data_IF_316092238295
#
_entry.id   IF_316092238295
#
_cell.length_a   1.000
_cell.length_b   1.000
_cell.length_c   1.000
_cell.angle_alpha   90.00
_cell.angle_beta   90.00
_cell.angle_gamma   90.00
#
_symmetry.space_group_name_H-M   'P 1'
#
loop_
_entity.id
_entity.type
_entity.pdbx_description
1 polymer ?
#
# COMPACT_ATOMS: atom_id res chain seq x y z
N UNK A 1 -51.32 7.12 3.92
CA UNK A 1 -50.35 7.30 3.18
C UNK A 1 -48.56 7.72 3.26
N UNK A 2 -48.13 7.38 2.60
CA UNK A 2 -46.43 7.80 2.43
C UNK A 2 -45.73 8.36 2.97
N UNK A 3 -45.06 7.09 3.78
CA UNK A 3 -43.83 7.95 4.43
C UNK A 3 -42.79 6.56 4.28
N UNK A 4 -42.42 6.22 3.00
CA UNK A 4 -40.97 5.32 2.82
C UNK A 4 -40.33 5.74 1.57
N UNK A 5 -39.60 6.62 1.48
CA UNK A 5 -38.66 6.75 0.46
C UNK A 5 -37.42 8.27 1.58
N UNK A 6 -36.53 7.07 2.30
CA UNK A 6 -35.34 7.55 2.44
C UNK A 6 -34.59 6.53 3.52
N UNK A 7 -34.21 5.69 3.01
CA UNK A 7 -33.35 4.22 3.44
C UNK A 7 -32.75 3.32 2.27
N UNK A 8 -32.23 3.72 1.50
CA UNK A 8 -31.64 2.83 0.02
C UNK A 8 -30.51 3.72 -0.01
N UNK A 9 -29.31 3.97 0.23
CA UNK A 9 -28.10 4.80 -0.84
C UNK A 9 -26.70 4.50 0.29
N UNK A 10 -26.82 3.47 1.32
CA UNK A 10 -25.75 3.32 2.14
C UNK A 10 -25.17 1.59 1.58
N UNK A 11 -25.58 0.80 1.28
CA UNK A 11 -25.46 -0.98 1.35
C UNK A 11 -24.74 -1.34 0.62
N UNK A 12 -24.17 -0.52 -0.66
CA UNK A 12 -23.41 -1.42 -1.48
C UNK A 12 -21.74 -0.75 -2.15
N UNK A 13 -21.06 -0.73 -1.58
CA UNK A 13 -19.70 -0.48 -1.06
C UNK A 13 -18.66 -1.23 -0.68
N UNK A 14 -19.02 -2.05 0.20
CA UNK A 14 -17.95 -2.78 0.53
C UNK A 14 -17.44 -4.28 0.13
N UNK A 15 -16.02 -4.59 -0.42
CA UNK A 15 -15.18 -5.55 -0.76
C UNK A 15 -15.53 -6.91 -0.34
N UNK A 16 -15.45 -7.82 -1.14
CA UNK A 16 -15.67 -8.99 -0.86
C UNK A 16 -15.39 -9.36 0.29
N UNK A 17 -15.88 -9.81 1.65
CA UNK A 17 -15.05 -11.03 2.51
C UNK A 17 -13.93 -11.68 1.74
N UNK A 18 -12.68 -11.56 2.87
CA UNK A 18 -11.44 -12.09 1.98
C UNK A 18 -10.89 -11.35 0.72
N UNK A 19 -10.93 -10.22 0.87
CA UNK A 19 -10.72 -9.60 -0.60
C UNK A 19 -9.53 -9.48 -1.04
N UNK A 20 -8.29 -9.64 -0.13
CA UNK A 20 -6.77 -9.70 -0.60
C UNK A 20 -6.68 -11.39 -0.88
N UNK A 21 -6.78 -12.79 -0.25
CA UNK A 21 -6.87 -14.07 -0.51
C UNK A 21 -8.03 -14.24 -2.15
N UNK A 22 -8.68 -13.33 -2.33
CA UNK A 22 -9.53 -13.08 -3.54
C UNK A 22 -8.82 -12.97 -4.72
N UNK A 23 -8.00 -12.15 -4.62
CA UNK A 23 -6.73 -11.34 -5.57
C UNK A 23 -5.69 -12.13 -5.89
N UNK A 24 -5.39 -13.12 -5.25
CA UNK A 24 -4.57 -14.81 -5.64
C UNK A 24 -5.18 -15.90 -5.52
N UNK A 25 -6.41 -15.73 -5.66
CA UNK A 25 -6.87 -17.16 -5.39
C UNK A 25 -8.05 -16.71 -6.96
N UNK A 26 -6.67 -16.82 -8.29
CA UNK A 26 -7.20 -16.78 -9.32
C UNK A 26 -6.71 -18.00 -10.68
N UNK A 27 -7.48 -18.86 -11.21
CA UNK A 27 -7.06 -19.56 -11.91
C UNK A 27 -5.60 -19.27 -13.23
N UNK A 28 -5.58 -18.15 -12.98
CA UNK A 28 -4.10 -17.16 -13.55
C UNK A 28 -3.45 -16.85 -12.52
N UNK A 29 -2.28 -17.08 -11.77
CA UNK A 29 -1.50 -16.72 -11.36
C UNK A 29 -0.97 -15.16 -11.94
N UNK A 30 -1.61 -14.08 -11.19
CA UNK A 30 -1.25 -12.94 -11.82
C UNK A 30 -0.68 -12.48 -9.78
N UNK A 31 0.03 -11.26 -9.74
CA UNK A 31 0.11 -10.52 -8.80
C UNK A 31 -0.65 -9.46 -9.08
N UNK A 32 -1.07 -8.67 -7.66
CA UNK A 32 -2.00 -7.60 -7.47
C UNK A 32 -1.07 -6.43 -7.83
N UNK A 33 -0.93 -5.19 -7.77
CA UNK A 33 -0.55 -3.77 -7.45
C UNK A 33 -1.02 -2.79 -6.64
N UNK A 34 -0.51 -2.29 -5.88
CA UNK A 34 -0.73 -1.20 -5.13
C UNK A 34 0.00 0.07 -5.45
N UNK A 35 -0.51 0.50 -6.03
CA UNK A 35 0.37 1.88 -6.36
C UNK A 35 -0.44 3.40 -6.09
N UNK A 36 0.27 4.72 -6.35
CA UNK A 36 -0.05 5.71 -6.70
C UNK A 36 1.16 6.67 -5.89
N UNK A 37 0.70 8.09 -5.88
CA UNK A 37 2.15 9.15 -5.46
C UNK A 37 1.63 8.78 -4.14
N UNK A 38 3.24 9.03 -3.61
CA UNK A 38 4.00 9.05 -1.99
C UNK A 38 2.73 9.48 -1.14
N UNK A 39 2.12 10.53 -1.47
CA UNK A 39 1.19 11.49 -0.67
C UNK A 39 0.58 12.16 -1.60
N UNK A 40 -1.18 12.62 -1.13
CA UNK A 40 -1.59 13.45 -2.06
C UNK A 40 -0.85 15.04 -2.34
N UNK A 41 -0.79 15.38 -3.59
CA UNK A 41 -0.44 16.74 -3.51
C UNK A 41 -1.53 17.53 -3.78
N UNK A 42 -2.27 17.18 -5.47
CA UNK A 42 -3.43 17.83 -5.32
C UNK A 42 -4.65 16.58 -5.67
N UNK A 43 -5.61 17.06 -5.77
CA UNK A 43 -6.70 15.83 -6.88
C UNK A 43 -6.42 16.17 -7.72
N UNK A 44 -5.67 16.97 -8.94
CA UNK A 44 -5.40 16.87 -10.23
C UNK A 44 -4.37 15.89 -10.52
N UNK A 45 -3.43 15.90 -9.79
CA UNK A 45 -2.22 15.24 -9.68
C UNK A 45 -2.57 13.71 -9.19
N UNK A 46 -3.19 13.78 -8.24
CA UNK A 46 -3.70 12.46 -7.56
C UNK A 46 -4.55 11.20 -8.61
N UNK A 47 -5.26 12.37 -9.43
CA UNK A 47 -6.29 11.56 -10.09
C UNK A 47 -5.71 11.14 -11.38
N UNK A 48 -4.75 11.99 -12.36
CA UNK A 48 -3.68 11.48 -13.41
C UNK A 48 -3.30 10.56 -13.23
N UNK A 49 -2.49 10.20 -12.19
CA UNK A 49 -1.95 8.95 -11.92
C UNK A 49 -2.33 8.37 -11.68
N UNK A 50 -4.14 7.78 -11.00
CA UNK A 50 -4.55 6.87 -10.53
C UNK A 50 -5.13 6.31 -12.04
N UNK A 51 -5.66 7.20 -12.83
CA UNK A 51 -5.98 6.97 -14.13
C UNK A 51 -5.15 6.12 -15.26
N UNK A 52 -4.21 6.65 -15.33
CA UNK A 52 -2.68 6.19 -15.77
C UNK A 52 -2.55 4.81 -15.59
N UNK A 53 -2.62 4.39 -14.34
CA UNK A 53 -2.17 3.04 -13.45
C UNK A 53 -3.37 1.79 -13.86
N UNK A 54 -4.73 2.70 -13.62
CA UNK A 54 -5.52 1.58 -13.98
C UNK A 54 -5.77 1.26 -15.05
N UNK A 55 -5.60 2.54 -16.24
CA UNK A 55 -5.03 1.80 -18.06
C UNK A 55 -4.57 1.26 -18.20
N UNK A 56 -3.48 1.28 -17.52
CA UNK A 56 -2.11 0.70 -17.66
C UNK A 56 -2.11 -0.90 -17.26
N UNK A 57 -2.81 -1.08 -16.02
CA UNK A 57 -3.23 -2.08 -15.21
C UNK A 57 -4.21 -3.36 -15.96
N UNK A 58 -5.22 -2.34 -16.28
CA UNK A 58 -6.55 -2.92 -16.80
C UNK A 58 -6.06 -3.64 -18.27
N UNK A 59 -4.77 -2.91 -18.95
CA UNK A 59 -4.47 -3.50 -20.11
C UNK A 59 -3.51 -5.00 -20.14
N UNK A 60 -3.05 -5.16 -18.71
CA UNK A 60 -1.95 -6.19 -18.70
C UNK A 60 -3.27 -7.23 -17.84
N UNK A 61 -3.86 -6.73 -17.24
CA UNK A 61 -4.96 -7.76 -16.55
C UNK A 61 -4.38 -7.88 -15.05
N UNK A 62 -3.63 -6.91 -14.29
CA UNK A 62 -3.47 -6.79 -13.42
C UNK A 62 -4.30 -6.43 -12.19
N UNK A 63 -4.82 -6.93 -10.93
CA UNK A 63 -5.51 -6.17 -10.31
C UNK A 63 -5.05 -5.17 -9.61
N UNK A 64 -5.03 -3.70 -9.41
CA UNK A 64 -5.25 -2.61 -9.31
C UNK A 64 -5.69 -1.63 -7.78
N UNK A 65 -5.05 -1.71 -7.05
CA UNK A 65 -5.59 -0.84 -6.15
C UNK A 65 -4.80 0.43 -5.81
N UNK A 66 -5.29 1.97 -5.70
CA UNK A 66 -4.74 2.90 -5.52
C UNK A 66 -4.72 3.06 -4.70
N UNK A 67 -3.46 3.55 -4.24
CA UNK A 67 -2.56 3.91 -2.84
C UNK A 67 -2.42 5.74 -3.20
N UNK A 68 -2.70 6.73 -1.95
CA UNK A 68 -1.68 7.44 -1.58
C UNK A 68 -2.22 8.16 0.01
N UNK A 69 -1.41 8.55 0.33
CA UNK A 69 -1.69 9.50 2.22
C UNK A 69 -2.26 10.31 1.89
N UNK A 70 -2.83 10.46 3.00
CA UNK A 70 -3.77 12.19 2.99
C UNK A 70 -2.12 13.10 4.03
N UNK A 71 -1.46 12.45 4.76
CA UNK A 71 -0.60 12.79 5.67
C UNK A 71 0.22 12.10 5.85
N UNK A 72 1.65 12.92 6.13
CA UNK A 72 2.87 12.06 6.11
C UNK A 72 3.56 12.57 7.70
N UNK A 73 2.74 11.66 8.97
CA UNK A 73 2.94 12.20 10.12
C UNK A 73 4.32 11.81 10.42
N UNK A 74 5.39 10.87 9.85
CA UNK A 74 6.59 10.66 9.94
C UNK A 74 7.80 11.51 9.71
N UNK A 75 7.59 12.82 8.74
CA UNK A 75 8.44 13.51 8.03
C UNK A 75 9.33 13.83 9.23
N UNK A 76 11.09 13.68 8.76
CA UNK A 76 12.20 14.34 9.44
C UNK A 76 11.94 15.58 10.03
N UNK A 77 12.13 16.63 8.91
CA UNK A 77 11.83 17.95 9.06
C UNK A 77 10.09 18.30 9.29
N UNK A 78 10.22 19.33 10.57
CA UNK A 78 8.73 19.98 10.90
C UNK A 78 8.47 20.16 9.75
N UNK A 79 8.65 21.20 9.23
CA UNK A 79 8.55 22.24 7.33
C UNK A 79 8.24 21.10 6.47
N UNK A 80 8.28 19.98 6.30
CA UNK A 80 8.18 19.57 5.12
C UNK A 80 6.91 19.07 4.75
N UNK A 81 6.42 18.88 3.52
CA UNK A 81 5.27 18.68 3.12
C UNK A 81 4.49 17.59 3.61
N UNK A 82 3.42 17.44 4.33
CA UNK A 82 2.90 16.85 5.07
C UNK A 82 1.57 15.85 4.20
N UNK A 83 0.78 16.83 3.37
CA UNK A 83 0.05 16.32 2.68
C UNK A 83 -1.87 17.43 2.60
N UNK A 84 -2.52 17.18 2.35
CA UNK A 84 -3.62 18.33 2.59
C UNK A 84 -4.52 17.44 3.77
N UNK A 85 -3.94 16.93 4.59
CA UNK A 85 -4.71 16.72 6.29
C UNK A 85 -5.41 15.43 5.65
N UNK A 86 -6.56 15.16 6.83
CA UNK A 86 -7.23 13.50 6.66
C UNK A 86 -8.45 13.90 6.07
N UNK A 87 -9.18 15.08 6.32
CA UNK A 87 -11.02 15.40 5.92
C UNK A 87 -10.50 15.14 4.04
N UNK A 88 -9.33 16.54 3.88
CA UNK A 88 -9.63 16.78 2.46
C UNK A 88 -8.88 15.43 1.58
N UNK A 89 -7.67 15.06 2.53
CA UNK A 89 -7.40 13.81 1.59
C UNK A 89 -8.32 12.60 1.44
N UNK A 90 -9.23 12.47 2.65
CA UNK A 90 -10.28 11.12 2.12
C UNK A 90 -11.28 11.58 1.28
N UNK A 91 -11.57 12.75 1.15
CA UNK A 91 -12.49 13.60 0.22
C UNK A 91 -12.04 13.36 -1.52
N UNK A 92 -10.49 13.32 -1.37
CA UNK A 92 -9.63 13.25 -3.06
C UNK A 92 -9.72 11.86 -3.51
N UNK A 93 -10.01 10.95 -2.27
CA UNK A 93 -9.46 9.77 -2.28
C UNK A 93 -10.52 8.72 -2.67
N UNK A 94 -11.84 9.21 -2.44
CA UNK A 94 -13.03 9.18 -2.60
C UNK A 94 -13.69 9.70 -4.04
N UNK A 95 -13.52 10.87 -4.28
CA UNK A 95 -13.76 11.22 -5.76
C UNK A 95 -13.15 10.34 -6.92
N UNK A 96 -11.75 10.00 -6.66
CA UNK A 96 -10.94 9.07 -7.28
C UNK A 96 -11.89 7.82 -7.73
N UNK A 97 -11.97 6.98 -6.20
CA UNK A 97 -12.64 5.98 -6.18
C UNK A 97 -14.16 5.97 -7.09
N UNK A 98 -14.44 6.71 -6.90
CA UNK A 98 -16.26 6.97 -8.00
C UNK A 98 -16.11 7.48 -9.39
N UNK A 99 -15.05 8.25 -9.48
CA UNK A 99 -14.87 8.86 -10.95
C UNK A 99 -14.14 7.41 -11.50
N UNK A 100 -13.22 6.76 -10.92
CA UNK A 100 -12.13 5.76 -11.86
C UNK A 100 -12.94 4.34 -11.18
N UNK A 101 -13.55 4.06 -10.48
CA UNK A 101 -14.14 2.84 -10.13
C UNK A 101 -12.87 1.80 -9.70
N UNK A 102 -11.95 2.41 -8.63
CA UNK A 102 -10.79 1.35 -8.37
C UNK A 102 -10.84 1.67 -6.84
N UNK A 103 -10.50 0.45 -6.45
CA UNK A 103 -10.44 0.28 -4.25
C UNK A 103 -9.17 1.40 -4.29
N UNK A 104 -9.12 1.98 -3.49
CA UNK A 104 -8.27 2.73 -2.48
C UNK A 104 -8.18 2.51 -1.23
N UNK A 105 -6.54 2.88 -0.72
CA UNK A 105 -6.44 2.52 0.27
C UNK A 105 -5.47 3.76 0.95
N UNK A 106 -5.29 3.84 2.08
CA UNK A 106 -4.41 5.09 2.84
C UNK A 106 -4.38 4.49 4.27
N UNK A 107 -3.08 4.62 5.02
CA UNK A 107 -2.78 4.53 5.86
C UNK A 107 -3.02 5.82 7.05
N UNK A 108 -3.72 5.39 8.32
CA UNK A 108 -4.24 5.88 9.33
C UNK A 108 -3.56 6.26 10.37
N UNK A 109 -2.86 7.00 10.90
CA UNK A 109 -1.88 7.26 12.39
C UNK A 109 -2.17 7.02 13.43
N UNK A 110 -3.52 6.96 13.80
CA UNK A 110 -4.45 7.16 15.11
C UNK A 110 -5.60 6.29 15.10
N UNK A 111 -5.81 5.97 16.34
CA UNK A 111 -7.14 4.47 16.06
C UNK A 111 -8.92 5.44 15.99
N UNK A 112 -8.69 6.77 16.40
CA UNK A 112 -9.72 7.32 16.21
C UNK A 112 -10.00 7.76 14.87
N UNK A 113 -9.09 7.77 13.74
CA UNK A 113 -9.03 8.18 12.27
C UNK A 113 -10.05 6.41 12.06
N UNK A 114 -9.71 5.65 12.13
CA UNK A 114 -9.96 4.00 11.86
C UNK A 114 -11.57 3.86 11.09
N UNK A 115 -12.63 4.24 12.40
CA UNK A 115 -13.68 4.57 11.94
C UNK A 115 -14.43 5.00 10.92
N UNK A 116 -13.71 6.45 10.68
CA UNK A 116 -14.54 7.67 9.34
C UNK A 116 -13.53 7.28 8.51
N UNK A 117 -11.98 7.03 8.35
CA UNK A 117 -11.78 6.13 7.04
C UNK A 117 -12.21 5.42 6.21
N UNK A 118 -12.77 3.69 7.32
CA UNK A 118 -13.74 2.62 6.78
C UNK A 118 -14.54 3.50 6.06
N UNK A 119 -15.68 4.72 6.12
CA UNK A 119 -16.41 5.62 5.46
C UNK A 119 -16.03 5.88 4.06
N UNK A 120 -14.82 5.60 3.36
CA UNK A 120 -14.66 6.39 1.94
C UNK A 120 -13.72 4.81 1.97
N UNK A 121 -12.35 4.56 2.72
CA UNK A 121 -11.21 3.22 2.10
C UNK A 121 -11.52 2.11 1.61
N UNK A 122 -10.92 0.99 0.86
CA UNK A 122 -11.57 0.50 0.84
C UNK A 122 -10.74 -0.87 1.76
N UNK A 123 -9.50 -0.39 2.17
CA UNK A 123 -8.53 -1.05 2.78
C UNK A 123 -8.04 -0.14 3.47
N UNK A 124 -7.64 -0.13 5.05
CA UNK A 124 -7.08 0.64 5.74
C UNK A 124 -5.52 -0.18 5.62
N UNK A 125 -4.61 0.62 5.74
CA UNK A 125 -3.05 0.42 6.30
C UNK A 125 -2.39 1.21 7.14
N UNK A 126 -1.85 0.39 7.84
CA UNK A 126 -0.90 0.79 9.28
C UNK A 126 0.62 0.75 8.68
N UNK A 127 1.13 1.79 8.88
CA UNK A 127 2.97 2.17 8.53
C UNK A 127 2.98 1.62 9.23
N UNK A 128 4.37 1.64 8.74
CA UNK A 128 5.93 -0.16 8.93
C UNK A 128 6.23 0.57 10.18
N UNK A 129 6.45 2.44 10.86
CA UNK A 129 6.78 2.51 12.27
C UNK A 129 5.57 2.47 13.39
N UNK A 130 4.58 1.96 12.88
CA UNK A 130 2.97 1.82 13.79
C UNK A 130 2.67 0.35 13.80
N UNK A 131 3.43 -0.18 13.56
CA UNK A 131 3.08 -1.77 13.12
C UNK A 131 2.88 -2.47 14.47
N UNK A 132 3.35 -2.35 15.28
CA UNK A 132 3.38 -2.96 16.98
C UNK A 132 2.64 -1.90 17.69
N UNK A 133 1.58 -0.93 17.39
CA UNK A 133 0.57 0.12 18.12
C UNK A 133 -0.57 -1.02 18.54
N UNK A 134 -0.38 -1.99 19.18
CA UNK A 134 -1.91 -2.58 19.46
C UNK A 134 -3.18 -2.22 19.45
N UNK A 135 -3.61 -0.62 19.54
CA UNK A 135 -4.84 -0.06 19.37
C UNK A 135 -4.71 0.56 18.38
N UNK A 136 -4.00 0.71 17.59
CA UNK A 136 -4.18 1.10 16.29
C UNK A 136 -4.80 -0.36 15.67
N UNK A 137 -3.79 -0.85 15.63
CA UNK A 137 -4.17 -2.72 14.95
C UNK A 137 -5.73 -2.62 14.78
N UNK A 138 -6.43 -2.74 16.33
CA UNK A 138 -7.36 -3.26 17.02
C UNK A 138 -8.31 -2.08 15.97
N UNK A 139 -8.28 -1.46 15.91
CA UNK A 139 -8.93 -0.02 15.87
C UNK A 139 -9.36 -0.27 14.24
N UNK A 140 -8.22 -0.50 13.65
CA UNK A 140 -8.06 -1.04 11.79
C UNK A 140 -8.98 -1.85 11.76
N UNK A 141 -8.69 -3.12 12.20
CA UNK A 141 -9.37 -4.21 12.39
C UNK A 141 -11.24 -4.20 12.94
N UNK A 142 -11.47 -3.45 14.09
CA UNK A 142 -12.74 -3.47 14.27
C UNK A 142 -13.56 -2.93 13.34
N UNK A 143 -12.94 -2.07 12.06
CA UNK A 143 -13.60 -1.75 10.79
C UNK A 143 -14.36 -2.79 10.31
N UNK A 144 -14.17 -3.96 9.74
CA UNK A 144 -14.25 -5.16 9.00
C UNK A 144 -13.79 -5.06 7.89
N UNK A 145 -12.79 -4.35 7.15
CA UNK A 145 -12.64 -3.54 6.10
C UNK A 145 -11.04 -4.56 6.08
N UNK A 146 -10.74 -5.32 4.73
CA UNK A 146 -9.32 -5.66 4.73
C UNK A 146 -8.22 -4.25 5.33
N UNK A 147 -6.90 -5.02 6.13
CA UNK A 147 -6.31 -4.25 6.34
C UNK A 147 -4.57 -4.51 5.94
N UNK A 148 -4.06 -3.89 5.71
CA UNK A 148 -2.24 -4.15 5.02
C UNK A 148 -1.54 -3.35 6.34
N UNK A 149 -0.52 -4.55 6.65
CA UNK A 149 0.30 -4.15 7.63
C UNK A 149 1.70 -3.82 7.46
N UNK A 150 2.71 -2.31 7.02
CA UNK A 150 4.11 -2.73 6.70
C UNK A 150 4.74 -2.91 7.94
N UNK A 151 5.35 -4.23 7.52
CA UNK A 151 6.54 -4.38 8.31
C UNK A 151 7.22 -3.35 8.99
N UNK A 152 7.19 -3.38 10.03
CA UNK A 152 8.42 -2.54 10.85
C UNK A 152 10.08 -2.33 10.11
N UNK A 153 10.80 -2.03 10.01
CA UNK A 153 12.61 -2.19 8.89
C UNK A 153 13.22 -2.54 10.48
N UNK A 154 12.31 -2.36 11.28
CA UNK A 154 13.24 -2.47 13.13
C UNK A 154 12.63 -4.56 13.46
N UNK A 155 11.97 -4.87 12.57
CA UNK A 155 11.42 -6.28 13.00
C UNK A 155 12.02 -7.55 12.39
N UNK A 156 12.50 -8.78 12.42
CA UNK A 156 12.41 -9.91 11.89
C UNK A 156 10.92 -10.62 11.09
N UNK A 157 10.86 -11.39 10.22
CA UNK A 157 9.38 -11.71 9.62
C UNK A 157 8.71 -12.47 10.56
N UNK A 158 9.64 -13.55 11.28
CA UNK A 158 9.01 -13.99 12.69
C UNK A 158 8.30 -13.54 13.41
N UNK A 159 8.43 -12.19 13.99
CA UNK A 159 7.31 -11.51 14.67
C UNK A 159 6.50 -10.93 14.24
N UNK A 160 6.26 -10.81 12.92
CA UNK A 160 4.94 -10.88 12.69
C UNK A 160 3.62 -11.51 12.93
N UNK A 161 4.28 -12.83 13.27
CA UNK A 161 2.91 -13.60 13.64
C UNK A 161 2.44 -12.87 15.09
N UNK A 162 2.85 -11.93 15.58
CA UNK A 162 2.60 -11.69 16.76
C UNK A 162 1.38 -10.18 16.24
N UNK A 163 1.79 -9.15 15.08
CA UNK A 163 0.94 -8.25 14.93
C UNK A 163 -0.31 -9.44 13.90
N UNK A 164 0.08 -10.35 13.30
CA UNK A 164 -1.37 -11.09 12.90
C UNK A 164 -2.17 -11.38 13.86
N UNK A 165 -1.25 -12.38 14.84
CA UNK A 165 -2.48 -12.96 16.22
C UNK A 165 -3.30 -11.66 16.30
N UNK A 166 -2.57 -10.25 16.94
CA UNK A 166 -3.46 -9.03 16.85
C UNK A 166 -4.35 -8.33 16.56
N UNK A 167 -4.02 -8.54 14.81
CA UNK A 167 -5.05 -8.34 13.95
C UNK A 167 -6.37 -9.06 13.80
N UNK A 168 -6.09 -10.42 13.86
CA UNK A 168 -6.62 -11.70 13.67
C UNK A 168 -8.30 -11.78 15.05
N UNK A 169 -7.51 -11.25 16.29
CA UNK A 169 -8.19 -11.39 17.34
C UNK A 169 -9.43 -10.59 17.38
N UNK A 170 -9.86 -9.62 16.85
CA UNK A 170 -11.42 -9.88 16.74
C UNK A 170 -12.24 -10.24 15.74
N UNK A 171 -11.49 -11.54 14.85
CA UNK A 171 -12.37 -12.02 13.61
C UNK A 171 -12.23 -11.55 12.56
N UNK A 172 -10.92 -10.38 11.96
CA UNK A 172 -10.90 -9.96 10.88
C UNK A 172 -10.03 -10.85 10.67
N UNK A 173 -10.10 -11.38 9.48
CA UNK A 173 -8.97 -12.68 9.01
C UNK A 173 -8.67 -11.68 7.46
N UNK A 174 -9.21 -11.18 6.65
CA UNK A 174 -8.53 -10.19 5.80
C UNK A 174 -7.20 -9.30 6.22
N UNK A 175 -6.46 -9.91 6.41
CA UNK A 175 -4.85 -8.97 6.81
C UNK A 175 -4.13 -9.65 5.91
N UNK A 176 -3.21 -8.48 5.46
CA UNK A 176 -1.87 -8.80 5.01
C UNK A 176 -0.48 -7.75 5.06
N UNK A 177 0.48 -8.80 4.86
CA UNK A 177 1.91 -7.74 5.05
C UNK A 177 2.31 -7.76 3.95
N UNK A 178 2.71 -6.17 4.33
CA UNK A 178 3.77 -5.69 3.59
C UNK A 178 5.41 -5.73 3.89
N UNK A 179 6.08 -6.60 2.76
CA UNK A 179 7.91 -6.56 3.15
C UNK A 179 8.80 -5.20 2.75
N UNK A 180 9.03 -4.77 3.52
CA UNK A 180 9.65 -3.30 2.81
C UNK A 180 11.43 -3.06 3.02
N UNK A 181 12.07 -4.56 3.54
CA UNK A 181 13.41 -4.15 4.04
C UNK A 181 13.33 -4.22 6.10
N UNK A 182 14.94 -4.28 6.31
CA UNK A 182 15.36 -4.44 7.47
C UNK A 182 16.39 -3.51 7.49
N UNK A 183 16.59 -2.20 8.48
CA UNK A 183 17.93 -1.59 9.06
C UNK A 183 18.64 -2.27 9.16
N UNK A 184 19.82 -2.36 8.23
CA UNK A 184 21.23 -2.93 7.99
C UNK A 184 22.51 -1.40 8.41
N UNK A 185 22.43 -1.22 9.59
CA UNK A 185 23.65 -0.14 10.27
C UNK A 185 22.76 1.17 10.15
N UNK A 186 23.04 1.73 9.84
CA UNK A 186 22.99 3.72 10.19
C UNK A 186 22.28 3.71 8.23
N UNK A 187 21.14 4.38 8.23
CA UNK A 187 20.77 5.27 7.30
C UNK A 187 20.88 3.64 5.87
N UNK A 188 20.64 3.05 6.45
CA UNK A 188 20.58 1.82 5.28
C UNK A 188 19.51 0.51 5.16
N UNK A 189 18.91 0.02 4.30
CA UNK A 189 17.90 -1.02 4.59
C UNK A 189 18.30 -2.02 3.68
N UNK A 190 18.01 -3.36 3.55
CA UNK A 190 18.24 -4.34 3.03
C UNK A 190 17.29 -5.50 3.11
N UNK A 191 16.53 -6.27 1.90
CA UNK A 191 15.37 -7.01 1.83
C UNK A 191 16.29 -8.27 1.70
N UNK A 192 15.70 -9.25 3.33
CA UNK A 192 15.60 -10.08 2.96
C UNK A 192 15.00 -11.22 2.36
N UNK A 193 15.14 -11.82 1.03
CA UNK A 193 14.26 -12.39 0.61
C UNK A 193 13.71 -13.75 1.06
N UNK A 194 13.75 -14.38 1.12
CA UNK A 194 13.54 -15.00 3.05
C UNK A 194 12.47 -14.90 3.00
N UNK A 195 12.12 -13.63 4.08
CA UNK A 195 11.55 -13.49 4.48
C UNK A 195 9.62 -13.20 4.02
N UNK A 196 9.70 -12.93 2.38
CA UNK A 196 8.42 -13.74 1.76
C UNK A 196 8.12 -14.76 2.05
N UNK A 197 8.84 -16.00 1.75
CA UNK A 197 8.94 -17.19 2.37
C UNK A 197 8.31 -17.71 3.69
N UNK A 198 8.83 -17.19 4.59
CA UNK A 198 8.82 -16.89 6.14
C UNK A 198 7.13 -16.38 6.22
N UNK A 199 6.74 -15.90 5.81
CA UNK A 199 5.75 -14.52 5.67
C UNK A 199 4.53 -15.57 5.27
N UNK A 200 4.53 -15.94 4.31
CA UNK A 200 3.73 -16.61 3.08
C UNK A 200 3.03 -18.36 4.30
N UNK A 201 4.27 -18.31 4.89
CA UNK A 201 3.70 -19.70 5.79
C UNK A 201 2.83 -19.74 6.88
N UNK A 202 2.82 -18.08 6.91
CA UNK A 202 1.96 -17.65 8.36
C UNK A 202 0.43 -17.49 7.90
N UNK A 203 0.65 -17.75 6.51
CA UNK A 203 -0.95 -18.06 5.53
C UNK A 203 -1.54 -16.80 5.76
N UNK A 204 -0.86 -15.54 5.38
CA UNK A 204 -1.42 -14.05 4.86
C UNK A 204 -1.05 -13.82 3.50
N UNK A 205 -1.47 -13.32 2.92
CA UNK A 205 -0.69 -12.85 1.54
C UNK A 205 0.14 -11.49 1.60
N UNK A 206 1.19 -11.93 0.60
CA UNK A 206 2.37 -11.04 1.39
C UNK A 206 3.04 -9.97 -0.21
N UNK A 207 2.80 -8.66 0.48
CA UNK A 207 3.34 -7.71 -0.46
C UNK A 207 4.48 -6.85 -0.61
N UNK A 208 5.19 -7.07 -1.22
CA UNK A 208 7.06 -6.43 -1.20
C UNK A 208 6.47 -4.69 -1.79
N UNK A 209 7.13 -3.99 -0.88
CA UNK A 209 7.06 -2.63 -0.77
C UNK A 209 8.39 -2.35 -1.82
N UNK A 210 8.12 -2.05 -3.02
CA UNK A 210 9.99 -2.15 -4.13
C UNK A 210 10.69 -0.51 -3.68
N UNK A 211 9.61 0.45 -3.21
CA UNK A 211 9.40 1.69 -3.13
C UNK A 211 10.54 2.25 -1.98
N UNK A 212 10.06 2.11 -0.82
CA UNK A 212 10.89 1.93 0.73
C UNK A 212 11.41 1.24 0.74
N UNK A 213 11.92 0.06 0.09
CA UNK A 213 13.19 -1.36 0.55
C UNK A 213 13.81 -0.26 0.01
N UNK A 214 14.17 0.27 -0.88
CA UNK A 214 15.22 1.06 -0.89
C UNK A 214 15.88 2.92 -1.07
N UNK A 215 15.01 2.82 0.14
CA UNK A 215 14.88 4.25 1.06
C UNK A 215 16.48 4.14 1.71
N UNK A 216 17.25 5.16 2.09
CA UNK A 216 18.38 5.24 2.76
C UNK A 216 17.31 6.65 3.89
N UNK A 217 17.26 6.26 5.23
CA UNK A 217 16.79 6.76 5.82
C UNK A 217 17.36 8.31 6.59
N UNK A 218 16.95 8.77 6.80
CA UNK A 218 17.88 10.10 7.23
C UNK A 218 18.90 10.42 6.21
N UNK A 219 19.36 10.14 5.05
CA UNK A 219 20.48 9.89 4.00
C UNK A 219 20.93 11.16 3.70
N UNK A 220 20.23 12.52 3.63
CA UNK A 220 19.71 13.25 2.82
C UNK A 220 19.73 14.64 4.42
N UNK A 221 20.11 14.61 5.64
CA UNK A 221 19.89 15.61 6.23
C UNK A 221 18.54 15.35 7.11
N UNK A 222 18.05 16.19 6.11
CA UNK A 222 16.57 16.93 6.47
C UNK A 222 15.36 16.03 6.00
N UNK A 223 15.66 14.97 4.81
CA UNK A 223 14.91 14.00 4.25
C UNK A 223 15.39 12.87 3.96
N UNK A 224 15.20 11.23 3.74
CA UNK A 224 15.42 10.06 2.92
C UNK A 224 15.89 10.43 1.63
N UNK A 225 17.16 9.99 1.74
CA UNK A 225 17.30 9.69 -0.03
C UNK A 225 17.31 8.50 0.07
N UNK A 226 17.30 7.45 -1.53
CA UNK A 226 16.64 6.89 -2.39
C UNK A 226 17.89 6.25 -3.40
N UNK A 227 17.26 5.02 -3.61
CA UNK A 227 18.05 4.52 -4.88
C UNK A 227 17.27 3.94 -5.88
N UNK A 228 16.41 4.37 -6.55
CA UNK A 228 15.03 4.39 -7.49
C UNK A 228 15.91 3.48 -8.57
N UNK A 229 16.91 3.58 -9.00
CA UNK A 229 17.53 2.53 -9.83
C UNK A 229 17.13 1.24 -9.37
N UNK A 230 16.94 0.71 -8.08
CA UNK A 230 17.19 -0.77 -7.80
C UNK A 230 15.88 -1.52 -7.35
N UNK A 231 14.69 -0.36 -7.45
CA UNK A 231 13.26 -0.77 -7.83
C UNK A 231 12.73 -1.76 -8.67
N UNK A 232 13.73 -1.89 -9.97
CA UNK A 232 13.14 -2.91 -10.94
C UNK A 232 13.50 -4.31 -10.53
N UNK A 233 15.01 -4.36 -10.08
CA UNK A 233 15.69 -4.74 -9.86
C UNK A 233 15.26 -5.64 -8.17
N UNK A 234 14.79 -5.10 -7.33
CA UNK A 234 13.97 -5.90 -5.70
C UNK A 234 12.74 -6.28 -6.45
N UNK A 235 11.55 -5.30 -7.30
CA UNK A 235 10.70 -6.07 -7.96
C UNK A 235 10.39 -7.09 -8.75
N UNK A 236 11.97 -7.52 -9.35
CA UNK A 236 11.45 -8.95 -10.26
C UNK A 236 12.19 -10.34 -9.09
N UNK A 237 13.13 -10.00 -8.07
CA UNK A 237 13.63 -10.73 -7.12
C UNK A 237 12.08 -11.10 -6.04
N UNK A 238 11.70 -10.02 -5.53
CA UNK A 238 9.98 -10.31 -5.04
C UNK A 238 9.06 -11.15 -5.60
N UNK A 239 8.50 -10.94 -7.23
CA UNK A 239 7.63 -11.76 -7.64
C UNK A 239 8.37 -13.27 -7.60
N UNK A 240 9.46 -12.97 -7.86
CA UNK A 240 9.93 -14.69 -8.04
C UNK A 240 10.71 -15.45 -6.54
N UNK A 241 10.70 -14.24 -5.64
CA UNK A 241 10.39 -15.13 -4.03
C UNK A 241 8.97 -15.56 -4.03
N UNK A 242 8.03 -15.40 -4.74
CA UNK A 242 6.60 -15.69 -4.48
C UNK A 242 5.71 -14.43 -3.83
N UNK A 243 6.45 -13.00 -3.53
CA UNK A 243 5.51 -12.15 -3.30
C UNK A 243 4.32 -12.34 -4.36
N UNK A 244 2.97 -11.73 -3.56
CA UNK A 244 1.50 -11.80 -3.69
C UNK A 244 0.96 -11.07 -4.22
N UNK A 245 1.48 -9.50 -4.01
CA UNK A 245 1.00 -8.23 -4.72
C UNK A 245 2.71 -7.64 -4.52
N UNK A 246 2.99 -6.55 -5.39
CA UNK A 246 3.51 -5.02 -4.82
C UNK A 246 3.26 -3.98 -4.27
N UNK A 247 3.71 -2.86 -4.14
CA UNK A 247 3.57 -1.80 -3.45
C UNK A 247 4.67 -0.84 -4.29
N UNK A 248 3.97 0.52 -5.24
CA UNK A 248 5.18 1.10 -5.59
C UNK A 248 4.39 2.62 -5.64
N UNK A 249 5.36 3.56 -5.29
CA UNK A 249 5.05 4.80 -5.30
C UNK A 249 5.72 5.38 -6.92
N UNK A 250 4.93 5.77 -7.39
CA UNK A 250 4.79 6.72 -8.82
C UNK A 250 4.81 7.65 -8.60
N UNK A 251 5.49 8.85 -9.43
CA UNK A 251 4.73 10.17 -9.65
C UNK A 251 5.51 10.28 -11.61
N UNK A 252 4.75 11.43 -12.18
CA UNK A 252 4.76 12.17 -13.34
C UNK A 252 6.13 12.44 -13.29
N UNK A 253 6.90 13.11 -12.51
CA UNK A 253 8.26 13.90 -12.60
C UNK A 253 8.99 13.60 -11.12
N UNK A 254 9.62 12.42 -10.83
CA UNK A 254 9.70 12.03 -9.07
C UNK A 254 10.53 13.19 -8.31
N UNK A 255 11.61 14.17 -9.32
CA UNK A 255 12.54 14.75 -9.27
C UNK A 255 11.67 16.08 -8.86
N UNK A 256 10.68 16.04 -9.11
CA UNK A 256 9.75 17.38 -8.05
C UNK A 256 8.55 16.98 -7.05
N UNK A 257 8.39 15.92 -7.12
CA UNK A 257 7.47 15.22 -5.84
C UNK A 257 8.15 15.46 -4.75
N UNK A 258 6.64 16.44 -3.67
CA UNK A 258 7.04 16.64 -2.78
C UNK A 258 7.35 15.96 -1.39
N UNK A 259 7.37 14.38 -1.82
CA UNK A 259 7.61 13.18 -0.73
C UNK A 259 8.57 12.12 -1.47
N UNK A 260 9.36 11.59 -0.89
CA UNK A 260 9.69 10.52 -1.47
C UNK A 260 10.47 10.41 -2.30
N UNK A 261 10.64 12.02 -3.44
CA UNK A 261 10.92 11.44 -4.68
C UNK A 261 11.83 10.71 -5.51
N UNK A 262 12.84 10.45 -4.58
CA UNK A 262 14.80 9.86 -4.86
C UNK A 262 13.70 8.24 -5.14
N UNK A 263 13.09 7.90 -4.42
CA UNK A 263 12.34 6.46 -4.27
C UNK A 263 11.36 5.70 -5.00
N UNK A 264 10.50 7.24 -5.25
CA UNK A 264 9.33 7.07 -6.71
C UNK A 264 9.77 6.76 -8.29
N UNK A 265 9.08 5.72 -8.45
CA UNK A 265 9.19 5.10 -10.24
C UNK A 265 8.50 6.34 -10.76
N UNK A 266 9.32 6.89 -11.77
CA UNK A 266 8.63 7.25 -12.83
C UNK A 266 7.26 6.75 -13.33
N UNK A 267 6.42 7.48 -13.50
CA UNK A 267 5.06 6.93 -14.21
C UNK A 267 5.22 6.27 -15.02
N UNK A 268 5.73 6.82 -16.54
CA UNK A 268 5.74 5.97 -17.72
C UNK A 268 6.66 5.15 -17.62
N UNK A 269 7.57 4.83 -17.12
CA UNK A 269 7.92 3.21 -16.78
C UNK A 269 7.43 2.31 -16.07
N UNK A 270 6.06 2.38 -15.68
CA UNK A 270 5.68 1.55 -15.19
C UNK A 270 5.00 0.48 -16.00
N UNK A 271 4.19 0.99 -16.95
CA UNK A 271 3.81 -0.25 -18.33
C UNK A 271 5.23 -1.12 -18.40
N UNK A 272 6.02 -0.51 -18.72
CA UNK A 272 7.62 -1.86 -19.14
C UNK A 272 8.15 -2.54 -17.85
N UNK A 273 7.99 -2.09 -16.30
CA UNK A 273 8.32 -3.09 -15.70
C UNK A 273 7.20 -4.00 -15.32
N UNK A 274 6.23 -3.85 -15.27
CA UNK A 274 4.47 -4.85 -15.09
C UNK A 274 4.77 -5.80 -15.90
N UNK A 275 5.08 -5.46 -17.58
CA UNK A 275 5.25 -6.77 -18.40
C UNK A 275 6.38 -7.24 -18.25
N UNK A 276 7.62 -6.99 -17.70
CA UNK A 276 8.51 -7.99 -17.72
C UNK A 276 8.29 -8.91 -16.02
N UNK A 277 7.84 -8.26 -15.08
CA UNK A 277 7.45 -8.87 -14.05
C UNK A 277 5.87 -9.93 -14.33
N UNK A 278 4.98 -9.55 -15.01
CA UNK A 278 4.29 -10.92 -15.65
C UNK A 278 4.84 -12.03 -16.05
N UNK A 279 6.11 -11.63 -17.09
CA UNK A 279 6.77 -12.57 -17.93
C UNK A 279 7.47 -13.21 -16.68
N UNK A 280 8.21 -12.92 -15.20
CA UNK A 280 8.12 -13.76 -14.26
C UNK A 280 7.29 -14.39 -13.76
N UNK A 281 6.35 -13.94 -13.23
CA UNK A 281 5.34 -14.76 -12.84
C UNK A 281 5.08 -15.77 -13.23
N UNK A 282 4.87 -15.67 -14.88
CA UNK A 282 4.52 -17.13 -15.34
C UNK A 282 5.47 -17.86 -15.25
N UNK A 283 6.82 -17.78 -15.32
CA UNK A 283 8.02 -18.78 -14.97
C UNK A 283 7.83 -19.57 -13.78
N UNK A 284 7.78 -18.81 -12.73
CA UNK A 284 7.67 -19.02 -11.42
C UNK A 284 6.31 -19.57 -10.54
N UNK A 285 5.10 -19.67 -11.23
CA UNK A 285 4.00 -19.91 -10.89
C UNK A 285 3.41 -19.00 -10.35
#
# INVERSE_FOLDING_TARGET
MNNNLENNTLENNKLSPNFFFNLIDTPSPVFFLIAGPCVIESYETSFSIAKTLKETTEKLGIPFIFKASFDKANRTSLDAFRGPGFEEGLNILNQIKHKLKVPVISDIHLPDQAKKAAGVLDIIQIPAFLCRQTDLILAACATGLPVNIKKGQFLSPFECRNIITKATSLGNHDISITERGACFGYNNLVVDFRSIHILNEMGVPVIFDATHSVQLPGGAADSSAGERQFVPTLSKAAIAAGAHGLFIETHPDPDKALCDGPNSMPLDEMESLLKTLLAIKKVVG
#
